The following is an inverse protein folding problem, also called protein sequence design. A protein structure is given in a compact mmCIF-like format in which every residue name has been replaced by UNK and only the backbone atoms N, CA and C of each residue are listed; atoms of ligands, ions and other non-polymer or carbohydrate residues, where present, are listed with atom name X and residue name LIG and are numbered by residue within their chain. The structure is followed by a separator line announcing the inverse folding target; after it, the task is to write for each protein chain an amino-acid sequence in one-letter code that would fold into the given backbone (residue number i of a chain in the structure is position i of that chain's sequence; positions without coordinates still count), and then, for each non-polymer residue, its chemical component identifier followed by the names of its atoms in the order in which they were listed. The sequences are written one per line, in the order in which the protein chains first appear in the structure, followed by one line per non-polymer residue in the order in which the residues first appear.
data_IF_981228658711
#
_entry.id   IF_981228658711
#
_cell.length_a   1.000
_cell.length_b   1.000
_cell.length_c   1.000
_cell.angle_alpha   90.00
_cell.angle_beta   90.00
_cell.angle_gamma   90.00
#
_symmetry.space_group_name_H-M   'P 1'
#
loop_
_entity.id
_entity.type
_entity.pdbx_description
1 polymer ?
#
# COMPACT_ATOMS: atom_id res chain seq x y z
N UNK A 1 -15.67 40.17 9.27
CA UNK A 1 -15.47 39.66 7.86
C UNK A 1 -16.24 38.59 7.24
N UNK A 2 -17.25 39.35 6.18
CA UNK A 2 -18.38 38.66 5.36
C UNK A 2 -17.21 37.47 4.83
N UNK A 3 -17.75 36.16 4.48
CA UNK A 3 -16.67 35.10 4.37
C UNK A 3 -16.74 35.36 2.87
N UNK A 4 -15.35 35.23 2.27
CA UNK A 4 -15.06 35.40 0.63
C UNK A 4 -15.81 34.33 -0.03
N UNK A 5 -16.42 34.60 -1.02
CA UNK A 5 -17.50 33.26 -2.03
C UNK A 5 -16.53 32.76 -2.47
N UNK A 6 -16.88 31.66 -2.47
CA UNK A 6 -16.15 29.98 -3.04
C UNK A 6 -15.96 30.48 -4.45
N UNK A 7 -14.39 30.05 -4.78
CA UNK A 7 -13.77 30.29 -6.16
C UNK A 7 -13.63 28.98 -6.17
N UNK A 8 -13.77 28.55 -7.59
CA UNK A 8 -13.64 27.21 -8.58
C UNK A 8 -12.54 27.73 -9.49
N UNK A 9 -12.20 26.46 -10.08
CA UNK A 9 -11.39 26.42 -11.27
C UNK A 9 -11.50 26.04 -12.40
N UNK A 10 -11.53 27.28 -13.31
CA UNK A 10 -11.93 27.17 -14.48
C UNK A 10 -10.41 26.56 -15.31
N UNK A 11 -10.53 25.68 -16.37
CA UNK A 11 -9.52 25.03 -16.87
C UNK A 11 -9.12 26.01 -18.11
N UNK A 12 -9.83 26.50 -18.88
CA UNK A 12 -9.95 27.05 -20.35
C UNK A 12 -9.95 28.55 -19.87
N UNK A 13 -9.57 28.85 -18.69
CA UNK A 13 -9.27 30.56 -18.61
C UNK A 13 -7.84 30.80 -17.67
N UNK A 14 -7.65 29.02 -17.06
CA UNK A 14 -6.63 28.55 -15.90
C UNK A 14 -6.52 29.56 -15.02
N UNK A 15 -7.78 29.92 -14.53
CA UNK A 15 -7.81 30.82 -13.17
C UNK A 15 -8.92 30.34 -12.22
N UNK A 16 -9.13 31.02 -10.75
CA UNK A 16 -9.82 30.82 -9.96
C UNK A 16 -11.26 32.14 -10.14
N UNK A 17 -12.42 31.37 -10.01
CA UNK A 17 -13.41 32.49 -10.99
C UNK A 17 -14.48 31.72 -9.91
N UNK A 18 -15.31 33.19 -9.27
CA UNK A 18 -16.35 33.35 -8.38
C UNK A 18 -17.74 33.21 -9.54
N UNK A 19 -18.85 32.24 -8.81
CA UNK A 19 -20.15 32.28 -9.52
C UNK A 19 -19.84 31.10 -10.94
N UNK A 20 -19.29 29.87 -10.66
CA UNK A 20 -18.87 29.09 -11.50
C UNK A 20 -19.56 28.54 -12.58
N UNK A 21 -20.53 28.73 -12.22
CA UNK A 21 -22.40 27.92 -13.55
C UNK A 21 -22.44 29.24 -14.50
N UNK A 22 -22.57 30.31 -13.67
CA UNK A 22 -22.31 31.96 -15.09
C UNK A 22 -21.47 32.03 -15.59
N UNK A 23 -20.01 31.71 -15.04
CA UNK A 23 -19.06 32.33 -16.10
C UNK A 23 -18.83 31.07 -16.84
N UNK A 24 -19.18 29.43 -16.64
CA UNK A 24 -18.92 28.95 -17.92
C UNK A 24 -19.89 28.83 -18.91
N UNK A 25 -21.31 29.46 -18.70
CA UNK A 25 -22.10 29.83 -19.58
C UNK A 25 -22.22 30.91 -20.60
N UNK A 26 -20.92 31.78 -19.75
CA UNK A 26 -21.16 33.17 -20.74
C UNK A 26 -19.50 33.08 -21.45
N UNK A 27 -18.98 32.82 -21.12
CA UNK A 27 -17.48 32.51 -21.39
C UNK A 27 -16.88 31.47 -22.20
N UNK A 28 -17.71 29.95 -22.02
CA UNK A 28 -17.32 28.79 -22.82
C UNK A 28 -18.24 28.53 -23.21
N UNK A 29 -19.36 29.14 -23.76
CA UNK A 29 -20.50 28.76 -24.37
C UNK A 29 -20.53 27.59 -25.86
N UNK A 30 -19.11 27.82 -26.81
CA UNK A 30 -18.35 27.29 -28.13
C UNK A 30 -17.85 25.63 -27.32
N UNK A 31 -17.84 25.33 -25.94
CA UNK A 31 -17.13 24.92 -25.72
C UNK A 31 -18.09 23.13 -25.68
N UNK A 32 -17.74 21.79 -26.05
CA UNK A 32 -18.65 20.76 -26.03
C UNK A 32 -19.18 20.13 -24.85
N UNK A 33 -17.97 20.90 -23.31
CA UNK A 33 -18.66 20.02 -22.09
C UNK A 33 -19.63 20.99 -21.74
N UNK A 34 -20.01 22.63 -22.19
CA UNK A 34 -21.21 23.32 -21.91
C UNK A 34 -22.24 22.99 -22.43
N UNK A 35 -21.95 22.18 -23.84
CA UNK A 35 -23.58 22.48 -24.60
C UNK A 35 -24.62 21.90 -23.70
N UNK A 36 -24.27 20.90 -23.24
CA UNK A 36 -25.66 20.31 -22.64
C UNK A 36 -26.53 21.29 -21.56
N UNK A 37 -25.32 22.74 -21.24
CA UNK A 37 -25.88 23.60 -20.57
C UNK A 37 -27.03 24.43 -21.01
N UNK A 38 -26.42 24.48 -22.61
CA UNK A 38 -27.09 25.55 -23.32
C UNK A 38 -28.47 24.87 -23.90
N UNK A 39 -28.64 23.80 -24.33
CA UNK A 39 -29.66 22.89 -24.33
C UNK A 39 -30.52 23.06 -23.35
N UNK A 40 -30.17 22.76 -22.02
CA UNK A 40 -31.13 22.64 -20.78
C UNK A 40 -31.80 24.35 -21.22
N UNK A 41 -30.70 25.40 -21.26
CA UNK A 41 -31.63 26.49 -21.21
C UNK A 41 -32.41 26.70 -22.20
N UNK A 42 -32.99 26.14 -23.23
CA UNK A 42 -33.97 25.87 -24.76
C UNK A 42 -34.77 25.08 -24.35
N UNK A 43 -34.64 24.58 -23.08
CA UNK A 43 -35.54 23.26 -23.30
C UNK A 43 -37.08 23.81 -22.83
N UNK A 44 -37.99 22.93 -22.64
CA UNK A 44 -39.41 23.13 -22.37
C UNK A 44 -39.75 23.05 -20.44
N UNK A 45 -38.64 22.40 -20.33
CA UNK A 45 -38.35 22.17 -18.60
C UNK A 45 -39.14 23.55 -17.52
N UNK A 46 -40.09 23.08 -16.49
CA UNK A 46 -39.79 24.34 -15.35
C UNK A 46 -38.92 25.25 -14.74
N UNK A 47 -38.89 25.96 -14.49
CA UNK A 47 -37.46 26.32 -13.94
C UNK A 47 -36.94 25.79 -12.88
N UNK A 48 -37.82 24.89 -12.32
CA UNK A 48 -37.41 24.34 -11.04
C UNK A 48 -36.53 23.18 -11.72
N UNK A 49 -36.77 22.45 -11.96
CA UNK A 49 -35.99 21.06 -13.30
C UNK A 49 -34.69 21.77 -13.56
N UNK A 50 -35.11 22.60 -14.42
CA UNK A 50 -33.50 23.52 -14.97
C UNK A 50 -32.81 23.78 -14.14
N UNK A 51 -33.18 23.91 -13.01
CA UNK A 51 -32.29 24.81 -12.22
C UNK A 51 -31.22 23.12 -11.29
N UNK A 52 -32.04 22.55 -11.12
CA UNK A 52 -31.54 21.47 -10.94
C UNK A 52 -30.93 20.45 -11.40
N UNK A 53 -30.90 20.03 -13.06
CA UNK A 53 -30.33 19.98 -14.11
C UNK A 53 -28.72 20.59 -14.05
N UNK A 54 -28.97 21.74 -14.38
CA UNK A 54 -28.13 22.89 -14.28
C UNK A 54 -27.28 22.62 -13.11
N UNK A 55 -27.75 22.40 -12.12
CA UNK A 55 -26.52 22.56 -10.72
C UNK A 55 -25.84 21.16 -10.69
N UNK A 56 -26.58 19.77 -11.38
CA UNK A 56 -25.35 18.64 -11.56
C UNK A 56 -24.77 18.47 -12.62
N UNK A 57 -25.27 19.30 -13.91
CA UNK A 57 -23.99 19.25 -14.93
C UNK A 57 -22.88 20.92 -14.12
N UNK A 58 -23.34 21.26 -14.03
CA UNK A 58 -21.91 22.21 -12.97
C UNK A 58 -21.23 21.76 -12.08
N UNK A 59 -21.66 20.88 -11.17
CA UNK A 59 -21.29 19.82 -10.15
C UNK A 59 -20.35 19.18 -10.42
N UNK A 60 -20.71 18.34 -11.63
CA UNK A 60 -19.68 17.69 -12.13
C UNK A 60 -18.34 18.39 -12.76
N UNK A 61 -18.34 19.08 -13.46
CA UNK A 61 -17.50 20.04 -14.10
C UNK A 61 -16.78 20.75 -13.01
N UNK A 62 -17.33 21.04 -11.93
CA UNK A 62 -16.82 21.88 -10.35
C UNK A 62 -15.85 21.27 -9.83
N UNK A 63 -16.54 19.69 -9.98
CA UNK A 63 -15.37 18.68 -8.90
C UNK A 63 -14.35 18.04 -10.13
N UNK A 64 -14.17 18.03 -11.18
CA UNK A 64 -13.56 17.29 -12.17
C UNK A 64 -12.56 18.45 -11.87
N UNK A 65 -12.48 20.01 -12.48
CA UNK A 65 -11.45 20.67 -12.91
C UNK A 65 -10.93 21.51 -11.77
N UNK A 66 -11.51 21.42 -10.30
CA UNK A 66 -10.92 21.40 -9.18
C UNK A 66 -10.13 20.43 -8.53
N UNK A 67 -10.55 19.08 -9.43
CA UNK A 67 -9.43 18.15 -9.12
C UNK A 67 -8.31 18.46 -9.60
N UNK A 68 -8.41 18.64 -10.88
CA UNK A 68 -6.97 19.11 -11.84
C UNK A 68 -6.37 20.43 -11.03
N UNK A 69 -7.31 21.13 -10.80
CA UNK A 69 -6.17 22.43 -9.56
C UNK A 69 -5.57 21.89 -8.97
N UNK A 70 -6.33 20.92 -7.95
CA UNK A 70 -5.78 20.42 -6.91
C UNK A 70 -4.46 19.40 -6.99
N UNK A 71 -4.97 18.74 -8.09
CA UNK A 71 -3.29 17.61 -8.05
C UNK A 71 -2.41 18.57 -8.59
N UNK A 72 -2.48 19.60 -9.62
CA UNK A 72 -1.63 20.73 -10.46
C UNK A 72 -0.61 20.95 -8.91
N UNK A 73 -1.38 21.55 -8.00
CA UNK A 73 -1.25 22.62 -6.70
C UNK A 73 -0.34 21.42 -6.10
N UNK A 74 -0.60 20.11 -5.77
CA UNK A 74 -0.20 19.09 -4.91
C UNK A 74 1.50 18.54 -5.41
N UNK A 75 1.39 19.00 -6.95
CA UNK A 75 2.72 18.49 -7.27
C UNK A 75 3.54 19.52 -7.47
N UNK A 76 2.76 21.09 -7.04
CA UNK A 76 3.63 22.25 -6.86
C UNK A 76 4.46 22.57 -5.31
N UNK A 77 3.56 21.52 -4.97
CA UNK A 77 4.06 21.76 -3.31
C UNK A 77 3.04 22.97 -2.90
N UNK A 78 1.98 23.21 -3.15
CA UNK A 78 1.34 24.37 -3.19
C UNK A 78 0.41 24.12 -2.22
N UNK A 79 0.13 24.59 -1.13
CA UNK A 79 -0.84 24.08 0.02
C UNK A 79 -2.50 24.58 -0.33
N UNK A 80 -2.83 24.83 -1.84
CA UNK A 80 -4.25 25.44 -1.51
C UNK A 80 -5.33 24.26 -2.67
N UNK A 81 -5.73 23.89 -1.68
CA UNK A 81 -7.15 22.64 -1.81
C UNK A 81 -8.14 23.50 -1.99
N UNK A 82 -9.25 23.30 -3.21
CA UNK A 82 -10.39 23.60 -2.91
C UNK A 82 -11.09 22.41 -2.62
N UNK A 83 -11.73 22.02 -1.55
CA UNK A 83 -12.87 20.97 -1.13
C UNK A 83 -14.17 21.40 -1.37
N UNK A 84 -14.87 20.55 -2.09
CA UNK A 84 -16.23 20.29 -1.91
C UNK A 84 -17.05 21.32 -0.96
N UNK A 85 -17.14 21.29 0.22
CA UNK A 85 -17.31 21.85 1.34
C UNK A 85 -16.22 22.49 1.75
N UNK A 86 -15.91 23.69 2.14
CA UNK A 86 -15.13 24.40 3.15
C UNK A 86 -15.43 24.03 4.68
N UNK A 87 -14.07 23.34 5.40
CA UNK A 87 -14.14 23.41 6.65
C UNK A 87 -14.57 25.14 7.33
N UNK A 88 -14.98 25.27 8.38
CA UNK A 88 -15.14 26.77 9.11
C UNK A 88 -14.20 26.23 10.28
N UNK A 89 -13.03 27.23 10.04
CA UNK A 89 -12.11 27.10 10.98
C UNK A 89 -10.84 26.46 10.67
N UNK A 90 -9.50 27.37 10.91
CA UNK A 90 -7.97 26.84 10.26
C UNK A 90 -7.55 25.73 10.36
N UNK A 91 -8.34 25.01 11.13
CA UNK A 91 -7.67 23.66 11.63
C UNK A 91 -7.51 23.02 9.80
N UNK A 92 -6.36 22.58 9.86
CA UNK A 92 -5.50 21.69 8.80
C UNK A 92 -6.36 20.21 8.60
N UNK A 93 -7.41 19.71 8.45
CA UNK A 93 -8.44 18.62 8.26
C UNK A 93 -7.91 17.98 6.77
N UNK A 94 -6.88 16.54 7.16
CA UNK A 94 -7.04 15.25 5.94
C UNK A 94 -8.08 15.46 4.99
N UNK A 95 -8.14 15.79 3.99
CA UNK A 95 -8.59 15.86 3.12
C UNK A 95 -8.05 14.71 2.26
N UNK A 96 -9.35 14.00 1.22
CA UNK A 96 -9.81 13.10 0.30
C UNK A 96 -10.59 13.37 -1.10
N UNK A 97 -10.02 12.85 -2.15
CA UNK A 97 -10.71 12.75 -3.03
C UNK A 97 -11.28 11.55 -3.31
N UNK A 98 -12.76 11.55 -3.75
CA UNK A 98 -14.12 10.51 -4.12
C UNK A 98 -13.13 9.82 -5.27
N UNK A 99 -13.04 8.56 -5.57
CA UNK A 99 -12.53 7.83 -7.41
C UNK A 99 -13.19 8.43 -7.96
N UNK A 100 -15.15 8.01 -7.40
CA UNK A 100 -15.95 8.17 -8.53
C UNK A 100 -16.46 9.55 -8.82
N UNK A 101 -16.90 10.47 -7.90
CA UNK A 101 -16.96 11.95 -8.21
C UNK A 101 -15.99 12.88 -8.82
N UNK A 102 -14.44 12.59 -7.79
CA UNK A 102 -13.37 13.31 -8.40
C UNK A 102 -13.80 14.65 -7.13
N UNK A 103 -14.85 14.96 -6.52
CA UNK A 103 -14.45 15.39 -5.55
C UNK A 103 -14.12 15.57 -4.50
N UNK A 104 -13.10 16.34 -3.90
CA UNK A 104 -12.23 16.69 -2.35
C UNK A 104 -12.81 17.17 -1.15
N UNK A 105 -12.91 15.52 -0.26
CA UNK A 105 -14.02 16.11 1.21
C UNK A 105 -13.01 15.73 2.12
N UNK A 106 -13.14 16.39 3.25
CA UNK A 106 -13.11 16.04 4.64
C UNK A 106 -12.79 14.48 4.69
N UNK A 107 -11.81 13.70 5.34
CA UNK A 107 -11.83 12.75 5.72
C UNK A 107 -12.92 11.82 6.70
N UNK A 108 -13.46 13.22 7.75
CA UNK A 108 -14.07 12.78 8.51
C UNK A 108 -15.62 12.90 8.27
N UNK A 109 -15.97 13.80 6.59
CA UNK A 109 -17.18 13.37 6.43
C UNK A 109 -17.29 12.72 4.96
N UNK A 110 -16.32 12.06 4.61
CA UNK A 110 -16.30 10.98 3.29
C UNK A 110 -17.52 10.30 3.20
N UNK A 111 -17.27 9.21 4.42
CA UNK A 111 -18.57 8.48 4.50
C UNK A 111 -20.23 9.31 4.09
N UNK A 112 -20.57 10.19 5.15
CA UNK A 112 -21.40 10.43 4.86
C UNK A 112 -21.62 11.26 2.92
N UNK A 113 -20.74 11.16 2.31
CA UNK A 113 -20.54 11.47 0.82
C UNK A 113 -21.28 10.62 0.23
N UNK A 114 -20.57 9.14 0.51
CA UNK A 114 -20.71 8.27 -0.32
C UNK A 114 -21.72 7.58 -0.20
N UNK A 115 -22.85 7.86 0.89
CA UNK A 115 -24.33 7.83 1.09
C UNK A 115 -24.82 8.12 -0.17
N UNK A 116 -24.31 9.45 -0.40
CA UNK A 116 -24.98 10.49 -1.53
C UNK A 116 -24.27 10.88 -2.57
N UNK A 117 -23.37 9.63 -2.92
CA UNK A 117 -22.66 10.12 -4.17
C UNK A 117 -23.40 9.43 -5.51
N UNK A 118 -23.77 10.14 -6.17
CA UNK A 118 -24.63 9.74 -7.52
C UNK A 118 -23.57 8.88 -8.13
N UNK A 119 -23.01 9.24 -8.84
CA UNK A 119 -21.51 8.72 -9.55
C UNK A 119 -21.19 7.06 -8.91
N UNK A 120 -21.17 6.99 -7.65
CA UNK A 120 -21.13 6.13 -7.06
C UNK A 120 -22.53 5.14 -7.09
N UNK A 121 -23.06 5.63 -6.54
CA UNK A 121 -24.52 4.68 -6.44
C UNK A 121 -25.05 4.24 -7.64
N UNK A 122 -24.47 5.13 -9.03
CA UNK A 122 -24.67 4.33 -10.55
C UNK A 122 -23.95 3.01 -10.50
N UNK A 123 -23.06 2.77 -10.08
CA UNK A 123 -22.51 1.77 -10.57
C UNK A 123 -22.86 0.56 -9.27
N UNK A 124 -23.57 0.51 -8.45
CA UNK A 124 -23.75 -0.39 -7.69
C UNK A 124 -25.02 -0.80 -8.21
N UNK A 125 -24.59 -2.47 -8.79
CA UNK A 125 -25.16 -3.32 -9.20
C UNK A 125 -26.49 -4.37 -8.70
N UNK A 126 -26.33 -4.06 -7.03
CA UNK A 126 -26.93 -5.07 -5.89
C UNK A 126 -27.63 -4.15 -4.63
N UNK A 127 -28.32 -4.38 -4.58
CA UNK A 127 -28.78 -3.62 -3.27
C UNK A 127 -28.01 -4.39 -1.88
N UNK A 128 -27.12 -3.91 -1.17
CA UNK A 128 -26.75 -5.03 -0.19
C UNK A 128 -25.66 -3.73 0.88
N UNK A 129 -26.54 -3.43 2.15
CA UNK A 129 -25.46 -3.89 3.36
C UNK A 129 -25.20 -2.26 3.71
N UNK A 130 -25.06 -1.64 4.82
CA UNK A 130 -23.88 -0.39 5.75
C UNK A 130 -23.38 -0.63 4.97
N UNK A 131 -22.94 0.89 4.57
CA UNK A 131 -21.43 1.49 4.17
C UNK A 131 -20.26 1.11 5.43
N UNK A 132 -19.57 0.06 4.97
CA UNK A 132 -18.23 -0.32 6.50
C UNK A 132 -17.51 0.41 5.91
N UNK A 133 -16.39 1.17 7.42
CA UNK A 133 -15.26 1.54 7.52
C UNK A 133 -14.19 0.99 6.06
N UNK A 134 -14.39 -0.52 5.74
CA UNK A 134 -13.69 -0.55 4.57
C UNK A 134 -14.29 -0.30 3.22
N UNK A 135 -15.07 -0.20 2.43
CA UNK A 135 -15.95 0.64 1.67
C UNK A 135 -15.57 2.07 1.36
N UNK A 136 -15.28 3.31 2.31
CA UNK A 136 -14.80 3.83 2.61
C UNK A 136 -13.61 4.46 2.26
N UNK A 137 -12.99 3.13 2.81
CA UNK A 137 -11.01 3.05 2.59
C UNK A 137 -10.95 3.36 1.26
N UNK A 138 -11.82 1.73 0.33
CA UNK A 138 -11.70 1.93 -1.21
C UNK A 138 -11.98 2.62 -2.06
N UNK A 139 -12.91 3.46 -1.75
CA UNK A 139 -13.43 4.58 -2.39
C UNK A 139 -13.18 5.74 -1.87
N UNK A 140 -12.41 5.73 -1.43
CA UNK A 140 -11.29 7.50 -1.26
C UNK A 140 -9.72 7.26 -1.56
N UNK A 141 -9.47 8.34 -2.47
CA UNK A 141 -8.25 8.52 -2.48
C UNK A 141 -7.12 9.90 -1.77
N UNK A 142 -5.97 9.24 -1.37
CA UNK A 142 -5.50 10.55 -0.43
C UNK A 142 -5.09 11.29 -1.90
N UNK A 143 -4.46 12.55 -1.27
CA UNK A 143 -4.16 13.74 -1.75
C UNK A 143 -2.53 13.23 -1.52
N UNK A 144 -1.76 13.16 -2.35
CA UNK A 144 -0.60 12.91 -2.49
C UNK A 144 -0.02 13.67 -3.44
N UNK A 145 1.04 14.39 -3.39
CA UNK A 145 1.97 15.15 -3.80
C UNK A 145 2.89 14.30 -4.15
N UNK A 146 3.42 13.80 -4.62
CA UNK A 146 4.44 12.54 -5.49
C UNK A 146 4.37 12.05 -6.13
N UNK A 147 2.71 12.10 -6.49
CA UNK A 147 2.39 10.77 -7.85
C UNK A 147 3.00 11.05 -8.81
N UNK A 148 3.46 12.02 -9.28
CA UNK A 148 4.43 11.72 -10.55
C UNK A 148 5.37 10.81 -10.61
N UNK A 149 5.97 10.69 -9.35
CA UNK A 149 7.09 9.87 -9.29
C UNK A 149 7.11 8.25 -9.01
N UNK A 150 5.88 7.67 -9.45
CA UNK A 150 5.47 7.06 -9.53
C UNK A 150 4.12 6.35 -10.46
N UNK A 151 4.68 4.91 -10.51
CA UNK A 151 4.28 4.33 -11.93
C UNK A 151 2.44 4.25 -11.73
N UNK A 152 1.47 4.40 -12.69
CA UNK A 152 0.06 4.28 -12.73
C UNK A 152 -0.36 2.64 -12.16
N UNK A 153 0.06 1.77 -12.21
CA UNK A 153 -0.33 0.40 -11.34
C UNK A 153 0.39 0.48 -9.85
N UNK A 154 1.12 1.61 -9.87
CA UNK A 154 1.37 1.33 -7.96
C UNK A 154 0.41 2.59 -7.73
N UNK A 155 -0.21 3.36 -8.42
CA UNK A 155 -1.47 4.20 -7.47
C UNK A 155 -2.68 3.48 -8.04
N UNK A 156 -2.45 2.66 -8.44
CA UNK A 156 -3.89 1.94 -8.51
C UNK A 156 -4.11 0.76 -7.08
N UNK A 157 -3.00 -0.26 -7.75
CA UNK A 157 -2.77 -0.89 -6.63
C UNK A 157 -2.60 -0.96 -5.16
N UNK A 158 -1.46 0.03 -4.84
CA UNK A 158 -1.21 0.36 -3.80
C UNK A 158 -1.83 1.73 -3.08
N UNK A 159 -1.85 2.52 -3.73
CA UNK A 159 -2.34 3.47 -3.28
C UNK A 159 -3.42 3.85 -3.15
N UNK A 160 -4.62 3.40 -3.58
CA UNK A 160 -5.84 3.26 -3.52
C UNK A 160 -6.20 2.35 -2.37
N UNK A 161 -6.62 2.91 -1.60
CA UNK A 161 -7.29 2.38 -0.29
C UNK A 161 -6.42 2.01 1.09
N UNK A 162 -5.17 2.87 0.85
CA UNK A 162 -4.47 2.86 1.87
C UNK A 162 -4.73 3.63 2.72
N UNK A 163 -4.98 2.86 4.05
CA UNK A 163 -4.76 4.09 5.17
C UNK A 163 -3.67 4.78 5.67
N UNK A 164 -4.26 6.02 5.11
CA UNK A 164 -2.94 7.46 5.51
C UNK A 164 -3.18 7.59 7.05
N UNK A 165 -2.15 7.60 7.93
CA UNK A 165 -2.02 7.64 9.39
C UNK A 165 -0.77 8.83 9.27
N UNK A 166 0.10 9.37 9.83
CA UNK A 166 0.75 9.86 9.95
C UNK A 166 2.06 9.58 9.69
N UNK A 167 2.30 7.95 9.90
CA UNK A 167 3.32 7.52 9.19
C UNK A 167 3.92 7.80 7.51
N UNK A 168 2.06 6.90 7.07
CA UNK A 168 2.09 6.74 5.61
C UNK A 168 1.78 8.17 5.03
N UNK A 169 1.44 9.35 5.80
CA UNK A 169 1.46 11.19 5.61
C UNK A 169 3.07 11.11 4.86
N UNK A 170 3.73 10.86 6.28
CA UNK A 170 5.57 11.17 5.85
C UNK A 170 6.16 10.64 4.48
N UNK A 171 5.37 9.44 4.60
CA UNK A 171 5.96 8.60 3.51
C UNK A 171 5.14 8.80 1.93
N UNK A 172 4.20 9.02 1.98
CA UNK A 172 3.64 9.96 0.47
C UNK A 172 3.96 11.31 0.22
N UNK A 173 4.88 12.22 1.49
CA UNK A 173 5.46 13.34 0.94
C UNK A 173 6.84 12.98 0.38
N UNK A 174 7.60 12.47 1.00
CA UNK A 174 8.86 12.10 0.54
C UNK A 174 8.99 11.52 -0.72
N UNK A 175 9.56 12.16 -1.70
CA UNK A 175 9.65 11.51 -2.74
C UNK A 175 10.55 10.13 -3.03
N UNK A 176 11.86 9.99 -2.72
CA UNK A 176 12.48 9.32 -2.80
C UNK A 176 11.98 7.59 -2.05
N UNK A 177 11.36 7.78 -0.85
CA UNK A 177 10.12 6.99 -0.24
C UNK A 177 9.05 6.25 -1.46
N UNK A 178 8.42 6.95 -2.01
CA UNK A 178 7.30 6.66 -3.20
C UNK A 178 8.32 6.22 -4.43
N UNK A 179 9.32 6.38 -4.88
CA UNK A 179 9.72 6.34 -5.65
C UNK A 179 10.48 4.84 -5.63
N UNK A 180 10.98 4.50 -4.44
CA UNK A 180 11.35 3.15 -3.99
C UNK A 180 10.56 2.50 -4.23
N UNK A 181 8.90 2.48 -3.25
CA UNK A 181 8.04 1.66 -3.26
C UNK A 181 7.40 1.42 -4.96
N UNK A 182 7.77 2.16 -5.52
CA UNK A 182 7.12 2.01 -7.18
C UNK A 182 7.66 1.34 -7.73
N UNK A 183 9.49 1.30 -7.58
CA UNK A 183 10.15 0.12 -8.18
C UNK A 183 10.20 -1.44 -7.67
N UNK A 184 9.65 -1.05 -6.08
CA UNK A 184 9.52 -2.43 -5.10
C UNK A 184 8.50 -3.24 -5.74
N UNK A 185 7.45 -2.42 -6.07
CA UNK A 185 6.01 -3.34 -6.21
C UNK A 185 6.04 -3.44 -8.00
N UNK A 186 6.89 -2.99 -8.88
CA UNK A 186 7.12 -3.47 -10.16
C UNK A 186 7.86 -4.78 -10.50
N UNK A 187 8.93 -5.17 -9.08
CA UNK A 187 9.55 -6.61 -9.30
C UNK A 187 8.64 -7.19 -8.60
N UNK A 188 7.56 -6.77 -8.00
CA UNK A 188 6.49 -7.82 -7.35
C UNK A 188 5.20 -7.47 -7.38
N UNK A 189 4.73 -8.21 -8.28
CA UNK A 189 3.01 -7.62 -8.41
C UNK A 189 2.24 -8.41 -8.38
N UNK A 190 2.70 -9.59 -6.91
CA UNK A 190 1.84 -10.45 -6.84
C UNK A 190 0.69 -9.80 -5.52
N UNK A 191 -0.49 -9.84 -5.68
CA UNK A 191 -1.57 -9.32 -5.02
C UNK A 191 -1.23 -9.82 -3.40
N UNK A 192 -0.24 -10.91 -2.83
CA UNK A 192 0.03 -11.15 -1.65
C UNK A 192 1.13 -10.05 -1.11
N UNK A 193 2.44 -9.39 -2.55
CA UNK A 193 3.11 -8.57 -2.03
C UNK A 193 2.87 -7.11 -1.96
N UNK A 194 1.55 -6.90 -1.74
CA UNK A 194 1.09 -5.48 -1.38
C UNK A 194 1.72 -5.40 0.26
N UNK A 195 0.72 -5.51 1.08
CA UNK A 195 0.84 -6.17 2.68
C UNK A 195 2.57 -5.67 2.93
N UNK A 196 3.12 -6.38 2.34
CA UNK A 196 4.82 -6.35 2.39
C UNK A 196 5.18 -4.90 1.73
N UNK A 197 5.12 -4.12 0.85
CA UNK A 197 5.44 -3.29 0.30
C UNK A 197 4.68 -2.01 1.09
N UNK A 198 3.58 -2.19 1.41
CA UNK A 198 3.26 -0.74 2.30
C UNK A 198 4.37 -1.11 3.94
N UNK A 199 4.05 -2.39 4.39
CA UNK A 199 5.13 -2.71 5.58
C UNK A 199 6.87 -2.08 5.53
N UNK A 200 7.52 -2.18 4.19
CA UNK A 200 8.84 -1.64 3.86
C UNK A 200 8.97 -0.49 4.17
N UNK A 201 7.41 0.44 3.32
CA UNK A 201 7.45 1.81 2.83
C UNK A 201 7.53 2.50 4.35
N UNK A 202 6.60 1.72 5.32
CA UNK A 202 6.13 2.16 6.54
C UNK A 202 7.84 2.51 7.44
N UNK A 203 8.55 1.00 7.58
CA UNK A 203 10.07 0.71 8.09
C UNK A 203 10.75 1.88 7.83
N UNK A 204 11.11 2.44 6.97
CA UNK A 204 11.42 3.45 6.02
C UNK A 204 11.44 4.86 6.07
N UNK A 205 9.90 4.58 6.56
CA UNK A 205 9.52 5.94 6.73
C UNK A 205 9.35 6.21 8.71
N UNK A 206 9.53 5.31 9.15
CA UNK A 206 9.64 5.51 10.98
C UNK A 206 11.33 5.21 10.82
N UNK A 207 11.90 5.18 10.51
CA UNK A 207 13.62 4.86 10.40
C UNK A 207 13.59 6.75 10.20
N UNK A 208 13.47 7.97 9.11
CA UNK A 208 13.32 8.65 8.54
C UNK A 208 13.00 9.86 9.98
N UNK A 209 11.33 9.26 10.45
CA UNK A 209 11.11 9.90 12.02
C UNK A 209 12.03 9.99 13.27
N UNK A 210 12.67 8.69 13.12
CA UNK A 210 13.79 8.41 14.22
C UNK A 210 14.66 9.39 14.20
N UNK A 211 15.50 9.32 13.11
CA UNK A 211 16.97 10.09 12.70
C UNK A 211 15.90 11.90 12.83
N UNK A 212 15.64 11.96 12.39
CA UNK A 212 14.71 12.97 12.34
C UNK A 212 14.89 13.70 13.99
N UNK A 213 14.10 13.42 14.75
CA UNK A 213 14.70 13.09 16.47
C UNK A 213 15.84 13.71 16.88
N UNK A 214 16.54 12.44 16.17
CA UNK A 214 18.09 12.83 16.52
C UNK A 214 18.73 14.25 16.28
N UNK A 215 18.76 14.16 14.66
CA UNK A 215 19.18 15.22 13.04
C UNK A 215 18.08 15.96 12.82
N UNK A 216 18.11 17.45 13.56
CA UNK A 216 16.73 18.46 12.92
C UNK A 216 17.07 18.78 11.23
N UNK A 217 18.71 18.22 10.88
CA UNK A 217 18.99 18.95 9.66
C UNK A 217 18.02 17.78 8.69
N UNK A 218 17.83 17.02 8.84
CA UNK A 218 17.51 15.86 7.94
C UNK A 218 15.84 16.20 7.88
N UNK A 219 15.94 16.60 6.77
CA UNK A 219 14.37 16.80 6.04
C UNK A 219 13.91 16.29 5.37
N UNK A 220 14.23 15.19 4.47
CA UNK A 220 13.66 14.22 3.58
C UNK A 220 14.82 13.01 3.86
N UNK A 221 14.51 11.78 3.04
CA UNK A 221 15.09 10.45 3.16
C UNK A 221 16.18 10.94 2.94
N UNK A 222 16.73 11.37 1.22
CA UNK A 222 17.90 11.69 1.22
C UNK A 222 18.99 11.94 1.88
N UNK A 223 18.62 13.03 2.69
CA UNK A 223 19.51 13.70 3.54
C UNK A 223 20.46 12.23 4.26
N UNK A 224 19.73 11.49 4.58
CA UNK A 224 19.90 10.07 5.48
C UNK A 224 21.34 9.61 4.42
N UNK A 225 21.72 9.35 3.80
CA UNK A 225 22.56 9.10 2.72
C UNK A 225 23.89 9.55 2.54
N UNK A 226 24.00 10.96 3.62
CA UNK A 226 25.67 11.30 3.75
C UNK A 226 26.50 10.20 4.61
N UNK A 227 27.35 10.16 4.33
CA UNK A 227 28.45 8.99 5.19
C UNK A 227 28.31 9.60 6.95
N UNK A 228 28.68 10.79 7.52
CA UNK A 228 28.80 11.47 8.46
C UNK A 228 27.02 11.30 9.66
N UNK A 229 25.94 10.50 8.63
CA UNK A 229 24.62 10.71 9.36
C UNK A 229 24.99 9.36 9.25
N UNK A 230 25.91 8.21 9.11
CA UNK A 230 25.44 6.95 9.68
C UNK A 230 25.33 6.72 10.94
N UNK A 231 26.14 6.89 11.96
CA UNK A 231 25.83 6.77 13.28
C UNK A 231 24.36 7.32 13.50
N UNK A 232 23.92 8.09 13.26
CA UNK A 232 22.36 8.78 13.48
C UNK A 232 21.65 7.94 13.00
N UNK A 233 21.62 6.92 11.96
CA UNK A 233 20.76 5.94 11.06
C UNK A 233 20.70 4.60 12.03
N UNK A 234 22.35 4.52 13.13
CA UNK A 234 22.32 3.05 13.38
C UNK A 234 22.01 3.61 14.87
N UNK A 235 21.40 4.69 15.93
CA UNK A 235 20.83 5.07 16.56
C UNK A 235 19.64 4.67 16.56
N UNK A 236 18.76 5.75 15.53
CA UNK A 236 17.53 5.37 14.87
C UNK A 236 16.88 3.97 15.07
N UNK A 237 17.72 3.29 14.58
CA UNK A 237 17.73 1.73 13.80
C UNK A 237 17.29 1.10 15.74
N UNK A 238 18.68 1.43 16.27
CA UNK A 238 18.28 0.44 17.38
C UNK A 238 17.21 0.80 18.39
N UNK A 239 16.93 2.31 18.59
CA UNK A 239 15.57 2.52 19.14
C UNK A 239 14.37 1.81 18.58
N UNK A 240 14.33 2.06 16.62
CA UNK A 240 13.39 0.96 16.25
C UNK A 240 13.09 -0.18 16.98
N UNK A 241 14.44 -0.96 17.07
CA UNK A 241 14.85 -2.45 17.57
C UNK A 241 14.52 -2.70 19.16
N UNK A 242 14.33 -1.23 19.45
CA UNK A 242 14.13 -1.35 21.16
C UNK A 242 15.06 -2.10 21.95
N UNK A 243 15.97 -1.45 21.23
CA UNK A 243 17.63 -1.28 21.98
C UNK A 243 17.85 -1.12 23.46
N UNK A 244 18.29 -1.92 24.54
CA UNK A 244 18.47 -1.81 25.85
C UNK A 244 20.01 -1.65 26.34
N UNK A 245 20.92 -0.64 26.28
CA UNK A 245 22.06 -0.45 26.22
C UNK A 245 22.56 -1.00 27.18
N UNK A 246 22.54 -1.18 28.69
CA UNK A 246 22.62 -1.60 29.87
C UNK A 246 22.64 -3.24 29.81
N UNK A 247 21.66 -3.54 29.50
CA UNK A 247 21.48 -5.05 29.37
C UNK A 247 21.47 -5.60 28.22
N UNK A 248 22.17 -5.22 26.89
CA UNK A 248 22.07 -5.36 25.67
C UNK A 248 20.83 -6.46 24.87
N UNK A 249 20.02 -6.12 25.48
CA UNK A 249 18.35 -6.60 25.14
C UNK A 249 17.42 -6.20 24.09
N UNK A 250 16.71 -7.08 23.30
CA UNK A 250 16.61 -6.23 21.93
C UNK A 250 15.25 -6.62 21.65
N UNK A 251 13.92 -5.85 22.01
CA UNK A 251 12.78 -6.56 21.70
C UNK A 251 12.11 -6.95 20.22
N UNK A 252 12.59 -5.86 19.17
CA UNK A 252 12.50 -6.12 18.26
C UNK A 252 13.11 -6.73 17.42
N UNK A 253 13.85 -7.74 17.45
CA UNK A 253 15.20 -7.99 16.61
C UNK A 253 15.03 -8.18 14.93
N UNK A 254 13.70 -8.00 14.41
CA UNK A 254 13.28 -8.25 13.19
C UNK A 254 13.38 -6.90 12.30
N UNK A 255 13.70 -5.61 12.50
CA UNK A 255 14.22 -4.47 12.24
C UNK A 255 15.50 -4.60 11.44
N UNK A 256 16.63 -5.18 12.59
CA UNK A 256 17.77 -5.04 11.42
C UNK A 256 17.67 -5.73 10.44
N UNK A 257 16.63 -6.81 9.85
CA UNK A 257 16.86 -7.26 8.74
C UNK A 257 16.11 -6.53 7.56
N UNK A 258 15.30 -6.10 8.06
CA UNK A 258 14.19 -5.42 7.34
C UNK A 258 14.66 -4.10 7.15
N UNK A 259 15.40 -3.50 7.66
CA UNK A 259 15.73 -2.16 7.13
C UNK A 259 16.97 -2.19 6.23
N UNK A 260 17.90 -3.04 5.84
CA UNK A 260 19.49 -3.32 5.32
C UNK A 260 19.27 -3.23 3.70
N UNK A 261 18.13 -3.91 3.41
CA UNK A 261 17.94 -4.16 1.88
C UNK A 261 17.48 -2.91 1.25
N UNK A 262 16.22 -2.71 1.80
CA UNK A 262 15.73 -1.41 1.62
C UNK A 262 16.47 0.15 1.28
N UNK A 263 17.30 -0.40 2.26
CA UNK A 263 18.36 1.17 3.00
C UNK A 263 19.59 0.95 1.61
N UNK A 264 20.26 -0.17 1.45
CA UNK A 264 20.50 -0.33 0.04
C UNK A 264 20.18 0.28 -1.24
N UNK A 265 18.78 -0.44 -1.45
CA UNK A 265 17.86 0.03 -2.97
C UNK A 265 17.55 1.29 -2.81
N UNK A 266 17.35 1.93 -1.69
CA UNK A 266 17.39 3.77 -1.74
C UNK A 266 18.04 4.46 -2.01
N UNK A 267 19.53 4.24 -1.28
CA UNK A 267 20.63 4.44 -1.78
C UNK A 267 21.22 4.42 -3.18
N UNK A 268 20.80 3.40 -3.50
CA UNK A 268 21.22 2.97 -4.85
C UNK A 268 20.21 3.27 -6.56
N UNK A 269 18.97 4.18 -6.04
CA UNK A 269 18.06 5.03 -6.44
C UNK A 269 18.65 5.95 -6.24
N UNK A 270 19.35 6.54 -5.36
CA UNK A 270 19.50 8.11 -5.29
C UNK A 270 21.00 8.41 -6.35
N UNK A 271 21.66 6.98 -5.92
CA UNK A 271 22.90 7.03 -6.90
C UNK A 271 22.66 7.05 -8.19
N UNK A 272 21.86 6.32 -9.18
CA UNK A 272 21.30 6.02 -10.59
C UNK A 272 20.75 7.46 -10.69
N UNK A 273 19.65 7.76 -9.68
CA UNK A 273 19.29 9.46 -10.69
C UNK A 273 20.18 10.69 -10.80
N UNK A 274 21.65 10.51 -9.58
CA UNK A 274 22.59 11.57 -9.22
C UNK A 274 23.25 11.33 -10.79
N UNK A 275 24.06 10.12 -11.15
CA UNK A 275 24.45 9.94 -12.62
C UNK A 275 24.28 10.31 -13.49
N UNK A 276 22.22 9.96 -13.38
CA UNK A 276 21.85 10.08 -14.80
C UNK A 276 22.07 11.91 -15.04
N UNK A 277 21.75 12.68 -13.53
CA UNK A 277 21.89 14.00 -14.32
C UNK A 277 23.19 14.49 -15.11
N UNK A 278 24.24 14.00 -14.35
CA UNK A 278 25.53 14.42 -14.75
C UNK A 278 25.93 13.44 -15.94
N UNK A 279 25.35 12.40 -16.27
CA UNK A 279 26.01 12.32 -17.83
C UNK A 279 24.43 13.20 -19.13
N UNK A 280 23.34 13.73 -18.11
CA UNK A 280 22.83 14.50 -19.27
C UNK A 280 23.06 15.71 -19.36
N UNK A 281 23.34 16.44 -18.01
CA UNK A 281 23.85 17.85 -17.90
C UNK A 281 25.35 17.63 -18.48
N UNK A 282 26.35 17.25 -18.76
CA UNK A 282 27.28 17.07 -18.83
C UNK A 282 28.08 17.91 -17.84
N UNK A 283 27.69 17.49 -16.50
CA UNK A 283 28.41 18.26 -15.19
C UNK A 283 29.34 17.09 -15.05
N UNK A 284 30.83 17.84 -14.64
CA UNK A 284 31.66 16.79 -13.79
C UNK A 284 31.88 16.59 -12.52
N UNK A 285 30.60 17.32 -11.71
CA UNK A 285 30.42 17.35 -10.15
C UNK A 285 30.06 15.57 -9.77
N UNK A 286 30.58 14.86 -9.22
CA UNK A 286 30.03 13.64 -8.84
C UNK A 286 30.62 13.82 -7.36
N UNK A 287 30.31 14.75 -6.64
CA UNK A 287 30.45 14.70 -5.27
C UNK A 287 29.66 13.60 -4.46
N UNK A 288 28.36 13.98 -5.18
CA UNK A 288 27.30 13.36 -4.77
C UNK A 288 27.26 12.02 -4.26
N UNK A 289 27.81 11.52 -5.52
CA UNK A 289 27.48 9.94 -6.10
C UNK A 289 28.50 9.41 -5.06
N UNK A 290 29.77 10.29 -4.64
CA UNK A 290 30.95 9.21 -3.86
C UNK A 290 30.74 9.54 -2.63
N UNK A 291 29.69 10.96 -2.06
CA UNK A 291 29.34 10.01 -0.75
C UNK A 291 28.55 9.48 -0.42
N UNK A 292 27.33 9.14 -1.64
CA UNK A 292 26.43 7.73 -1.43
C UNK A 292 27.30 6.60 -1.62
N UNK A 293 28.54 6.30 -2.57
CA UNK A 293 29.02 5.08 -2.67
C UNK A 293 29.90 5.36 -1.64
N UNK A 294 30.66 6.01 -0.64
CA UNK A 294 31.00 6.09 0.74
C UNK A 294 30.43 5.47 1.79
N UNK A 295 29.17 5.72 2.01
CA UNK A 295 27.85 5.40 2.92
C UNK A 295 27.52 4.34 2.71
N UNK A 296 27.36 3.95 0.99
CA UNK A 296 26.93 2.45 0.80
C UNK A 296 28.38 1.44 1.13
N UNK A 297 29.10 1.82 1.33
CA UNK A 297 30.55 1.05 1.90
C UNK A 297 29.96 0.88 3.18
N UNK A 298 29.98 2.05 3.80
CA UNK A 298 29.77 2.36 5.69
C UNK A 298 28.75 1.22 6.08
N UNK A 299 27.71 1.17 5.46
CA UNK A 299 26.48 0.79 5.57
C UNK A 299 26.56 -1.29 5.21
N UNK A 300 27.63 -1.28 4.30
CA UNK A 300 27.99 -2.79 4.04
C UNK A 300 28.65 -3.40 5.16
N UNK A 301 29.98 -2.51 5.27
CA UNK A 301 30.94 -3.47 6.47
C UNK A 301 30.30 -2.96 7.81
N UNK A 302 29.48 -1.88 8.56
CA UNK A 302 29.24 -1.89 9.65
C UNK A 302 27.87 -1.92 10.19
N UNK A 303 26.90 -2.14 9.25
CA UNK A 303 25.02 -2.65 9.48
C UNK A 303 25.31 -3.62 10.62
N UNK A 304 25.86 -5.03 9.87
CA UNK A 304 26.24 -5.78 10.63
C UNK A 304 26.87 -6.45 11.67
N UNK A 305 27.51 -5.47 12.06
CA UNK A 305 29.01 -5.23 13.31
C UNK A 305 27.75 -4.51 14.30
N UNK A 306 27.19 -3.12 13.88
CA UNK A 306 26.27 -2.38 14.93
C UNK A 306 24.90 -2.84 15.49
N UNK A 307 24.40 -3.44 14.32
CA UNK A 307 22.97 -3.92 15.39
C UNK A 307 22.94 -5.27 14.57
N UNK A 308 23.02 -6.16 13.64
CA UNK A 308 23.06 -6.91 12.76
C UNK A 308 23.24 -8.16 13.41
N UNK A 309 24.23 -8.40 14.00
CA UNK A 309 24.48 -9.33 15.24
C UNK A 309 23.56 -9.46 16.38
N UNK A 310 23.67 -8.08 17.22
CA UNK A 310 22.66 -7.72 18.60
C UNK A 310 21.55 -8.06 18.21
N UNK A 311 20.83 -8.18 16.90
CA UNK A 311 19.22 -8.20 16.27
C UNK A 311 19.58 -9.87 16.63
N UNK A 312 20.45 -10.52 15.36
CA UNK A 312 20.29 -11.99 15.26
C UNK A 312 20.29 -13.02 16.68
N UNK A 313 21.48 -12.40 17.19
CA UNK A 313 21.58 -13.05 18.69
C UNK A 313 20.28 -13.13 19.41
N UNK A 314 19.69 -11.99 19.42
CA UNK A 314 18.28 -11.98 20.49
C UNK A 314 17.25 -12.76 19.50
N UNK A 315 17.34 -13.03 18.57
CA UNK A 315 16.20 -13.41 17.50
C UNK A 315 16.60 -15.04 17.69
N UNK A 316 17.40 -15.51 18.17
CA UNK A 316 17.41 -16.82 17.91
C UNK A 316 17.57 -17.38 19.74
N UNK A 317 17.58 -16.37 21.02
CA UNK A 317 16.98 -16.43 21.94
C UNK A 317 15.33 -16.46 22.19
N UNK A 318 14.88 -15.56 21.17
CA UNK A 318 13.40 -15.30 21.61
C UNK A 318 12.70 -16.81 20.81
N UNK A 319 13.32 -17.19 19.41
CA UNK A 319 12.74 -18.59 19.14
C UNK A 319 13.61 -19.38 20.08
N UNK A 320 14.55 -19.77 20.92
CA UNK A 320 14.64 -20.91 21.68
C UNK A 320 14.11 -20.91 23.37
N UNK A 321 13.30 -19.52 23.64
CA UNK A 321 12.65 -19.42 24.55
C UNK A 321 11.15 -19.40 24.50
N UNK A 322 11.04 -19.43 22.96
CA UNK A 322 9.06 -19.74 22.56
C UNK A 322 8.60 -21.17 22.98
N UNK A 323 8.25 -20.91 24.23
CA UNK A 323 7.15 -22.19 24.21
C UNK A 323 6.42 -22.44 23.34
N UNK A 324 6.43 -23.70 22.55
CA UNK A 324 5.36 -23.90 21.38
C UNK A 324 4.21 -24.55 21.93
N UNK A 325 3.02 -23.78 21.91
CA UNK A 325 1.81 -24.37 22.43
C UNK A 325 1.58 -25.00 21.01
N UNK A 326 1.54 -26.63 21.52
CA UNK A 326 1.21 -27.53 21.03
C UNK A 326 -0.19 -27.90 20.80
N UNK A 327 -0.50 -28.06 20.41
CA UNK A 327 -2.65 -28.65 20.05
C UNK A 327 -3.02 -29.38 21.25
N UNK A 328 -3.73 -29.53 22.00
CA UNK A 328 -3.82 -30.83 22.46
C UNK A 328 -4.44 -31.63 21.96
N UNK A 329 -4.17 -33.24 22.45
CA UNK A 329 -5.04 -34.37 21.21
C UNK A 329 -6.40 -33.95 21.00
N UNK A 330 -7.20 -33.63 22.24
CA UNK A 330 -8.20 -33.79 22.16
C UNK A 330 -9.26 -32.72 21.04
N UNK A 331 -8.35 -32.02 20.79
CA UNK A 331 -8.70 -30.82 19.71
C UNK A 331 -8.68 -30.82 18.52
N UNK A 332 -7.36 -31.78 18.22
CA UNK A 332 -6.79 -32.07 16.90
C UNK A 332 -7.78 -33.62 16.79
N UNK A 333 -8.31 -34.35 17.32
CA UNK A 333 -9.34 -35.61 17.41
C UNK A 333 -10.45 -34.66 17.16
N UNK A 334 -10.98 -34.00 17.55
CA UNK A 334 -12.15 -33.12 17.44
C UNK A 334 -12.40 -32.28 16.28
N UNK A 335 -11.46 -32.12 15.49
CA UNK A 335 -10.85 -30.90 14.27
C UNK A 335 -10.93 -31.80 13.18
N UNK A 336 -10.17 -33.30 13.36
CA UNK A 336 -9.98 -34.46 12.14
C UNK A 336 -11.86 -35.03 11.83
N UNK A 337 -12.57 -35.06 13.08
CA UNK A 337 -13.99 -35.84 13.33
C UNK A 337 -15.03 -35.11 12.17
N UNK A 338 -14.43 -33.42 12.68
CA UNK A 338 -15.14 -32.25 12.25
C UNK A 338 -15.29 -32.28 10.67
N UNK A 339 -13.60 -32.47 9.99
CA UNK A 339 -13.51 -32.43 8.87
C UNK A 339 -14.19 -33.36 8.15
N UNK A 340 -13.96 -34.54 8.70
CA UNK A 340 -14.23 -36.08 7.88
C UNK A 340 -16.13 -36.01 7.85
N UNK A 341 -16.86 -35.59 9.09
CA UNK A 341 -18.13 -35.61 9.02
C UNK A 341 -18.57 -34.23 8.30
N UNK A 342 -18.05 -33.31 7.94
CA UNK A 342 -18.38 -32.29 6.95
C UNK A 342 -17.89 -32.75 5.02
N UNK A 343 -16.69 -33.99 5.52
CA UNK A 343 -16.62 -34.56 3.48
C UNK A 343 -17.30 -34.95 3.02
N UNK A 344 -18.62 -35.81 4.06
CA UNK A 344 -19.33 -36.51 3.48
C UNK A 344 -20.52 -35.49 3.23
N UNK A 345 -20.85 -34.73 4.31
CA UNK A 345 -21.90 -33.93 3.42
C UNK A 345 -21.76 -32.93 2.49
N UNK A 346 -20.41 -32.76 2.04
CA UNK A 346 -20.32 -31.89 0.57
C UNK A 346 -20.37 -32.74 -0.34
N UNK A 347 -19.64 -33.65 -0.34
CA UNK A 347 -19.62 -34.82 -1.20
C UNK A 347 -21.05 -35.44 -1.91
N UNK A 348 -21.91 -35.49 -0.64
CA UNK A 348 -23.26 -36.19 -1.20
C UNK A 348 -24.27 -34.83 -1.63
N UNK A 349 -23.46 -33.56 -1.03
CA UNK A 349 -23.95 -32.26 -1.85
C UNK A 349 -23.46 -32.23 -2.83
N UNK A 350 -22.35 -32.61 -4.24
CA UNK A 350 -21.69 -32.54 -5.23
C UNK A 350 -22.56 -33.74 -5.96
N UNK A 351 -22.74 -34.65 -5.28
CA UNK A 351 -23.00 -35.93 -6.74
C UNK A 351 -25.03 -35.48 -6.49
N UNK A 352 -25.64 -34.85 -5.81
CA UNK A 352 -26.73 -34.42 -6.10
C UNK A 352 -26.75 -32.98 -6.90
N UNK A 353 -26.21 -32.19 -6.73
CA UNK A 353 -26.02 -30.76 -7.51
C UNK A 353 -24.44 -30.77 -8.14
N UNK A 354 -24.51 -31.34 -8.88
CA UNK A 354 -22.54 -31.29 -10.04
C UNK A 354 -22.17 -29.57 -10.63
N UNK A 355 -22.73 -28.71 -10.81
CA UNK A 355 -23.00 -27.42 -11.11
C UNK A 355 -22.61 -25.87 -10.04
N UNK A 356 -22.68 -26.27 -8.47
CA UNK A 356 -22.44 -25.36 -7.58
C UNK A 356 -21.11 -24.97 -7.59
N UNK A 357 -20.56 -24.21 -7.43
CA UNK A 357 -19.73 -23.99 -7.25
C UNK A 357 -19.02 -23.50 -5.28
N UNK A 358 -20.43 -23.11 -4.80
CA UNK A 358 -19.98 -22.96 -3.29
C UNK A 358 -19.69 -24.74 -2.86
N UNK A 359 -20.56 -25.46 -3.07
CA UNK A 359 -19.89 -26.54 -2.33
C UNK A 359 -18.38 -27.34 -2.94
N UNK A 360 -17.81 -27.02 -4.10
CA UNK A 360 -16.57 -27.43 -4.43
C UNK A 360 -15.34 -26.13 -3.73
N UNK A 361 -16.06 -24.80 -3.57
CA UNK A 361 -14.56 -24.41 -3.07
C UNK A 361 -14.24 -24.65 -1.57
N UNK A 362 -16.13 -24.50 -0.68
CA UNK A 362 -15.90 -25.67 0.72
C UNK A 362 -15.29 -27.10 0.83
N UNK A 363 -15.06 -27.77 -0.45
CA UNK A 363 -14.29 -29.28 -0.55
C UNK A 363 -13.02 -28.88 -0.36
N UNK A 364 -12.62 -27.54 -1.34
CA UNK A 364 -11.06 -27.25 -1.40
C UNK A 364 -10.50 -26.53 -0.01
N UNK A 365 -11.22 -25.62 0.56
CA UNK A 365 -10.90 -25.39 1.90
C UNK A 365 -10.67 -26.39 3.25
N UNK A 366 -11.83 -27.47 2.89
CA UNK A 366 -11.36 -28.78 3.99
C UNK A 366 -10.77 -29.31 3.18
N UNK A 367 -9.88 -29.61 2.73
CA UNK A 367 -8.63 -30.68 1.97
C UNK A 367 -7.46 -29.63 2.69
N UNK A 368 -7.40 -28.94 2.15
CA UNK A 368 -6.11 -27.55 2.86
C UNK A 368 -6.43 -27.80 3.92
N UNK A 369 -7.13 -27.76 4.95
CA UNK A 369 -7.47 -27.87 6.18
C UNK A 369 -6.96 -29.19 6.80
N UNK A 370 -7.53 -30.04 5.86
CA UNK A 370 -7.13 -31.35 6.27
C UNK A 370 -5.52 -31.86 6.16
N UNK A 371 -5.38 -31.15 4.89
CA UNK A 371 -3.73 -31.49 4.73
C UNK A 371 -2.77 -30.83 5.68
N UNK A 372 -2.94 -29.86 6.25
CA UNK A 372 -2.71 -29.40 7.58
C UNK A 372 -2.37 -29.51 8.62
N UNK A 373 -3.68 -30.47 8.80
CA UNK A 373 -3.38 -31.33 10.10
C UNK A 373 -2.77 -32.72 10.01
N UNK A 374 -2.77 -32.79 8.89
CA UNK A 374 -1.74 -34.26 8.52
C UNK A 374 -0.07 -33.82 8.82
N UNK A 375 0.21 -33.29 8.03
CA UNK A 375 1.90 -32.62 7.49
C UNK A 375 2.27 -31.70 8.27
N UNK A 376 1.61 -31.29 9.13
CA UNK A 376 1.72 -30.07 10.24
C UNK A 376 2.45 -28.61 9.40
N UNK A 377 2.08 -28.92 8.43
CA UNK A 377 2.81 -27.71 7.23
C UNK A 377 1.66 -26.41 7.34
N UNK A 378 2.21 -25.38 6.86
CA UNK A 378 1.48 -24.02 6.17
C UNK A 378 0.83 -24.10 5.22
N UNK A 379 -0.32 -23.40 5.42
CA UNK A 379 -1.25 -23.40 3.90
C UNK A 379 -0.11 -22.82 2.93
N UNK A 380 0.79 -22.14 2.66
CA UNK A 380 1.57 -21.42 2.01
C UNK A 380 2.82 -22.72 1.24
N UNK A 381 3.10 -23.55 2.55
CA UNK A 381 4.13 -24.79 1.51
C UNK A 381 3.69 -25.65 0.65
N UNK A 382 2.10 -25.98 0.40
CA UNK A 382 1.58 -26.56 -0.37
C UNK A 382 0.52 -25.98 -0.94
N UNK A 383 0.35 -24.35 -1.23
CA UNK A 383 -0.45 -23.34 -1.84
C UNK A 383 -0.22 -23.43 -3.58
N UNK A 384 1.34 -23.72 -3.75
CA UNK A 384 1.73 -23.94 -4.76
C UNK A 384 2.11 -25.13 -5.25
N UNK A 385 1.68 -26.19 -4.67
CA UNK A 385 1.25 -27.39 -4.83
C UNK A 385 0.97 -27.46 -6.60
N UNK A 386 1.30 -28.32 -6.98
CA UNK A 386 0.98 -28.66 -8.20
C UNK A 386 0.98 -29.73 -9.03
N UNK A 387 0.23 -30.19 -9.59
CA UNK A 387 -0.31 -31.79 -10.32
C UNK A 387 1.00 -32.45 -10.77
N UNK A 388 2.41 -31.27 -11.65
CA UNK A 388 3.57 -31.66 -11.49
C UNK A 388 4.24 -32.34 -10.51
N UNK A 389 3.82 -32.07 -9.04
CA UNK A 389 4.73 -32.20 -7.50
C UNK A 389 4.25 -33.30 -7.20
N UNK A 390 3.05 -33.51 -7.37
CA UNK A 390 2.25 -34.96 -7.09
C UNK A 390 3.07 -36.31 -8.48
N UNK A 391 2.64 -35.62 -9.51
CA UNK A 391 3.52 -36.85 -10.46
C UNK A 391 4.88 -36.99 -10.47
N UNK A 392 5.85 -36.30 -9.79
CA UNK A 392 6.95 -36.58 -8.95
C UNK A 392 7.42 -37.09 -7.68
N UNK A 393 5.86 -37.73 -7.22
CA UNK A 393 6.07 -38.45 -5.78
C UNK A 393 7.41 -39.39 -5.69
N UNK A 394 6.60 -40.19 -7.17
CA UNK A 394 7.16 -41.84 -7.58
C UNK A 394 8.90 -42.15 -7.14
N UNK A 395 9.27 -40.37 -7.54
CA UNK A 395 10.82 -40.79 -7.65
C UNK A 395 11.63 -40.95 -6.36
N UNK A 396 10.54 -40.52 -4.91
CA UNK A 396 11.00 -39.93 -3.49
C UNK A 396 10.57 -41.44 -3.00
N UNK A 397 10.02 -42.35 -3.21
CA UNK A 397 10.09 -43.52 -2.65
C UNK A 397 11.07 -44.18 -3.31
N UNK A 398 11.27 -44.07 -4.69
CA UNK A 398 12.46 -44.99 -5.01
C UNK A 398 13.90 -44.57 -4.63
N UNK A 399 14.01 -43.39 -4.04
CA UNK A 399 15.29 -42.61 -3.10
C UNK A 399 15.08 -43.63 -1.64
N UNK A 400 13.71 -43.44 -1.23
CA UNK A 400 13.66 -44.24 0.45
C UNK A 400 14.21 -45.55 -0.06
N UNK A 401 13.68 -46.57 -1.05
CA UNK A 401 14.32 -48.11 -1.40
C UNK A 401 15.66 -47.69 -1.34
N UNK A 402 16.35 -47.09 -2.02
CA UNK A 402 17.63 -47.04 -2.47
C UNK A 402 18.52 -46.94 -1.25
N UNK A 403 18.38 -45.99 -0.32
CA UNK A 403 18.48 -45.78 1.21
C UNK A 403 18.40 -47.37 1.88
N UNK A 404 17.26 -47.74 1.86
CA UNK A 404 17.00 -49.16 2.63
C UNK A 404 18.24 -50.03 2.33
N UNK A 405 18.12 -50.06 0.63
CA UNK A 405 19.15 -51.44 0.20
C UNK A 405 20.62 -51.48 0.49
N UNK A 406 20.98 -49.85 0.37
CA UNK A 406 22.47 -49.60 1.34
C UNK A 406 23.07 -50.10 2.90
N UNK A 407 21.52 -50.33 3.02
CA UNK A 407 21.78 -51.10 5.03
C UNK A 407 22.35 -51.94 5.11
N UNK A 408 22.05 -53.23 3.91
CA UNK A 408 21.77 -54.63 4.52
C UNK A 408 23.16 -55.01 3.33
N UNK A 409 23.98 -54.00 3.51
CA UNK A 409 25.38 -54.47 2.60
C UNK A 409 26.28 -54.50 3.21
N UNK A 410 26.31 -53.87 4.43
CA UNK A 410 27.23 -53.77 5.91
C UNK A 410 27.30 -54.44 6.77
N UNK A 411 26.35 -55.45 6.78
CA UNK A 411 26.24 -56.10 7.99
C UNK A 411 27.21 -57.67 7.47
N UNK A 412 27.60 -57.91 6.93
CA UNK A 412 28.41 -59.37 6.58
C UNK A 412 30.07 -59.15 6.27
N UNK A 413 30.87 -58.74 6.44
CA UNK A 413 31.89 -58.64 6.57
C UNK A 413 32.63 -58.20 7.74
N UNK A 414 32.96 -59.09 8.86
CA UNK A 414 33.71 -59.67 10.11
C UNK A 414 33.65 -61.13 10.85
#
# INVERSE_FOLDING_TARGET
SKPKRKRNYCIYCDRLVAKFSEHVEKCHADKHEIKPLLELSQSSLDKSKKRLEKLKITNSLRKLWNDTFNNKQLSNQQKLLIPVKRSHGDKPIAHVACQHCKGVYSRRKFNCHLKTCLAFLSQQTSSCGSLTNQAIKKHSLPLIKNKNVVSEAFKKEILTGVNVDSIMEVATNDALIMKFASEFHESRREASSKSYIIREMRDVTKLLLKMQTIDPEITCFKDCFVPSKFNTMIEAARDMAQYEEETGKVKVPSVAYRLTQPLKDIAKIVRTEELNKIYQSGSNDTSMVKMIDDFLIILGDNWGKKIGRICSKAQKFSKASRHDKVALEKDIIKLASFIEGSYNKVISSLENNVNKCEPYDLLCHMLVTHIMLLIRRRPIDFKHASLNHYKNLDKHDELIELTKGTSSELSNSD
#
